data_IF_894480185279
#
_entry.id   IF_894480185279
#
_cell.length_a   1.000
_cell.length_b   1.000
_cell.length_c   1.000
_cell.angle_alpha   90.00
_cell.angle_beta   90.00
_cell.angle_gamma   90.00
#
_symmetry.space_group_name_H-M   'P 1'
#
loop_
_entity.id
_entity.type
_entity.pdbx_description
1 polymer ?
#
# COMPACT_ATOMS: atom_id res chain seq x y z
N UNK A 1 29.59 -74.11 24.74
CA UNK A 1 29.00 -74.15 25.71
C UNK A 1 30.07 -73.30 26.44
N UNK A 2 29.51 -72.30 27.37
CA UNK A 2 29.64 -70.63 28.41
C UNK A 2 30.87 -71.07 29.07
N UNK A 3 32.05 -69.88 29.21
CA UNK A 3 31.65 -68.35 30.03
C UNK A 3 33.11 -68.37 29.29
N UNK A 4 33.58 -66.71 29.62
CA UNK A 4 34.84 -65.73 30.13
C UNK A 4 34.06 -64.52 30.01
N UNK A 5 33.48 -64.40 31.37
CA UNK A 5 34.48 -63.43 32.49
C UNK A 5 34.70 -61.55 31.82
N UNK A 6 34.22 -60.97 32.22
CA UNK A 6 34.28 -59.79 33.08
C UNK A 6 35.30 -59.41 32.64
N UNK A 7 35.29 -57.73 32.44
CA UNK A 7 36.11 -56.69 32.66
C UNK A 7 35.75 -55.02 32.32
N UNK A 8 34.98 -54.33 32.87
CA UNK A 8 35.08 -52.93 32.73
C UNK A 8 36.19 -52.01 32.00
N UNK A 9 35.80 -51.38 31.34
CA UNK A 9 36.69 -49.86 30.89
C UNK A 9 35.66 -48.86 30.25
N UNK A 10 35.60 -47.77 31.19
CA UNK A 10 34.90 -46.42 31.63
C UNK A 10 36.08 -45.55 30.03
N UNK A 11 34.82 -45.10 29.70
CA UNK A 11 35.52 -43.35 29.19
C UNK A 11 34.20 -43.09 28.22
N UNK A 12 33.65 -41.97 29.29
CA UNK A 12 33.98 -40.92 28.66
C UNK A 12 33.18 -40.37 26.82
N UNK A 13 32.06 -40.35 27.00
CA UNK A 13 31.94 -39.14 25.34
C UNK A 13 30.85 -38.71 25.01
N UNK A 14 31.26 -37.35 25.62
CA UNK A 14 31.01 -35.98 25.09
C UNK A 14 29.18 -36.05 24.54
N UNK A 15 28.91 -34.32 25.31
CA UNK A 15 27.52 -34.29 24.96
C UNK A 15 27.15 -33.79 23.98
N UNK A 16 25.90 -34.61 23.44
CA UNK A 16 25.18 -34.06 22.12
C UNK A 16 24.29 -32.69 22.36
N UNK A 17 25.08 -32.15 22.05
CA UNK A 17 24.54 -30.37 22.05
C UNK A 17 23.11 -30.33 20.69
N UNK A 18 22.03 -30.17 21.58
CA UNK A 18 21.01 -29.67 20.45
C UNK A 18 21.15 -29.12 19.70
N UNK A 19 20.53 -29.18 18.40
CA UNK A 19 20.23 -28.53 17.18
C UNK A 19 18.92 -28.85 16.39
N UNK A 20 17.72 -28.93 16.83
CA UNK A 20 16.62 -28.61 16.37
C UNK A 20 16.61 -27.98 15.02
N UNK A 21 16.49 -28.74 13.75
CA UNK A 21 16.29 -27.95 12.42
C UNK A 21 14.57 -27.76 12.49
N UNK A 22 14.16 -26.51 12.81
CA UNK A 22 13.51 -25.82 12.92
C UNK A 22 13.42 -25.40 11.05
N UNK A 23 12.98 -25.89 10.11
CA UNK A 23 12.82 -25.27 8.89
C UNK A 23 11.51 -24.83 8.88
N UNK A 24 11.87 -23.41 9.50
CA UNK A 24 11.08 -22.29 8.60
C UNK A 24 10.85 -22.49 7.62
N UNK A 25 9.85 -22.48 7.21
CA UNK A 25 9.00 -22.21 5.87
C UNK A 25 9.07 -20.92 5.98
N UNK A 26 10.16 -20.43 5.25
CA UNK A 26 10.59 -18.99 5.18
C UNK A 26 9.04 -18.64 4.12
N UNK A 27 7.81 -17.94 5.01
CA UNK A 27 7.21 -17.62 3.35
C UNK A 27 7.80 -17.09 2.08
N UNK A 28 7.11 -17.34 0.72
CA UNK A 28 7.28 -16.54 -0.12
C UNK A 28 7.78 -14.59 0.15
N UNK A 29 8.81 -14.55 0.02
CA UNK A 29 9.36 -12.93 0.02
C UNK A 29 8.02 -12.90 -1.39
N UNK A 30 6.81 -12.50 -0.88
CA UNK A 30 6.31 -11.43 -2.31
C UNK A 30 7.00 -10.52 -2.27
N UNK A 31 7.96 -10.59 -3.62
CA UNK A 31 8.47 -9.63 -4.42
C UNK A 31 7.61 -8.49 -4.57
N UNK A 32 7.43 -7.74 -3.42
CA UNK A 32 7.43 -5.95 -3.48
C UNK A 32 8.25 -5.68 -4.52
N UNK A 33 8.00 -5.66 -5.68
CA UNK A 33 8.62 -4.98 -6.57
C UNK A 33 8.10 -3.81 -6.94
N UNK A 34 8.99 -2.94 -6.12
CA UNK A 34 9.16 -0.90 -6.76
C UNK A 34 7.68 -0.20 -7.14
N UNK A 35 7.01 -0.76 -7.22
CA UNK A 35 5.24 0.00 -7.38
C UNK A 35 5.05 0.79 -6.32
N UNK A 36 5.72 1.62 -6.17
CA UNK A 36 5.55 2.76 -5.22
C UNK A 36 4.64 4.14 -5.82
N UNK A 37 3.81 4.16 -5.14
CA UNK A 37 2.80 5.64 -5.38
C UNK A 37 3.05 6.40 -3.84
N UNK A 38 3.34 7.81 -4.30
CA UNK A 38 2.95 8.45 -3.13
C UNK A 38 1.78 9.30 -3.48
N UNK A 39 0.73 9.58 -2.46
CA UNK A 39 -0.91 10.23 -2.61
C UNK A 39 -0.93 11.36 -1.75
N UNK A 40 -0.99 12.83 -1.99
CA UNK A 40 -1.14 13.92 -1.39
C UNK A 40 -2.62 14.34 -1.65
N UNK A 41 -2.98 15.01 -0.89
CA UNK A 41 -4.40 16.03 -1.33
C UNK A 41 -3.94 17.06 -0.14
N UNK A 42 -5.18 18.34 -0.80
CA UNK A 42 -5.12 18.94 0.69
C UNK A 42 -6.83 19.61 0.15
N UNK A 43 -7.39 19.76 1.06
CA UNK A 43 -9.02 20.35 0.79
C UNK A 43 -9.04 21.78 1.56
N UNK A 44 -9.62 22.16 0.19
CA UNK A 44 -9.81 23.85 1.41
C UNK A 44 -11.38 24.36 0.85
N UNK A 45 -11.83 25.04 1.90
CA UNK A 45 -12.63 25.47 1.67
C UNK A 45 -13.37 26.38 0.77
N UNK A 46 -14.23 26.33 -0.21
CA UNK A 46 -14.73 27.56 -0.88
C UNK A 46 -16.03 27.87 -0.98
N UNK A 47 -16.38 28.96 0.42
CA UNK A 47 -17.24 29.56 0.88
C UNK A 47 -18.38 30.01 0.19
N UNK A 48 -18.01 30.68 -0.77
CA UNK A 48 -18.73 31.40 -2.00
C UNK A 48 -19.82 30.14 -2.57
N UNK A 49 -18.65 29.02 -3.14
CA UNK A 49 -19.72 27.43 -3.79
C UNK A 49 -20.26 26.91 -2.54
N UNK A 50 -20.31 27.11 -1.05
CA UNK A 50 -20.27 26.12 -0.57
C UNK A 50 -19.81 25.09 -0.61
N UNK A 51 -18.61 24.66 -0.77
CA UNK A 51 -17.87 23.53 -1.16
C UNK A 51 -16.87 23.10 -0.75
N UNK A 52 -16.15 21.69 -0.64
CA UNK A 52 -15.09 21.76 -0.45
C UNK A 52 -14.39 21.55 -1.49
N UNK A 53 -12.95 22.13 -1.74
CA UNK A 53 -12.10 22.02 -3.19
C UNK A 53 -11.23 21.05 -2.34
N UNK A 54 -11.18 19.87 -2.82
CA UNK A 54 -10.22 18.57 -2.80
C UNK A 54 -8.93 19.11 -4.20
N UNK A 55 -7.94 19.27 -3.75
CA UNK A 55 -6.80 19.10 -4.60
C UNK A 55 -5.56 18.32 -4.51
N UNK A 56 -5.72 17.29 -5.50
CA UNK A 56 -4.91 15.91 -4.95
C UNK A 56 -3.48 15.70 -6.23
N UNK A 57 -2.57 15.20 -5.37
CA UNK A 57 -1.74 14.94 -6.55
C UNK A 57 -0.66 13.54 -5.92
N UNK A 58 -1.17 12.63 -7.22
CA UNK A 58 0.02 11.56 -7.38
C UNK A 58 1.24 11.28 -7.97
N UNK A 59 1.94 10.91 -7.41
CA UNK A 59 3.62 10.98 -7.71
C UNK A 59 3.54 9.08 -8.09
N UNK A 60 4.33 8.92 -9.07
CA UNK A 60 5.26 7.50 -9.48
C UNK A 60 6.49 7.38 -9.17
N UNK A 61 7.07 6.93 -8.41
CA UNK A 61 8.19 6.54 -7.75
C UNK A 61 8.75 5.22 -8.61
N UNK A 62 7.81 4.61 -9.16
CA UNK A 62 8.29 3.04 -9.74
C UNK A 62 9.23 3.71 -11.57
N UNK A 63 9.63 2.63 -11.71
CA UNK A 63 10.72 3.09 -13.25
C UNK A 63 9.56 2.46 -14.00
N UNK A 64 8.38 2.03 -13.79
CA UNK A 64 7.57 1.69 -15.10
C UNK A 64 6.34 2.51 -15.08
N UNK A 65 5.83 2.66 -16.39
CA UNK A 65 4.95 3.76 -16.21
C UNK A 65 3.09 3.31 -16.16
N UNK A 66 2.77 3.58 -15.16
CA UNK A 66 1.22 3.17 -14.92
C UNK A 66 -0.30 3.40 -15.59
N UNK A 67 -1.02 2.57 -15.58
CA UNK A 67 -2.25 3.04 -15.96
C UNK A 67 -3.15 3.47 -14.74
N UNK A 68 -3.85 4.93 -14.06
CA UNK A 68 -4.38 5.18 -13.77
C UNK A 68 -5.85 4.94 -13.74
N UNK A 69 -6.72 3.94 -13.13
CA UNK A 69 -8.21 3.52 -13.33
C UNK A 69 -8.91 3.89 -11.90
N UNK A 70 -10.28 3.76 -12.60
CA UNK A 70 -11.04 3.74 -10.93
C UNK A 70 -10.93 5.23 -10.27
N UNK A 71 -10.37 6.19 -10.25
CA UNK A 71 -10.57 7.22 -9.54
C UNK A 71 -11.90 7.69 -9.03
N UNK A 72 -12.31 7.37 -7.58
CA UNK A 72 -13.27 7.76 -6.84
C UNK A 72 -12.89 8.89 -5.78
N UNK A 73 -14.02 9.31 -5.70
CA UNK A 73 -13.85 10.38 -4.42
C UNK A 73 -15.14 9.93 -3.68
N UNK A 74 -15.22 9.43 -2.49
CA UNK A 74 -16.03 9.30 -1.60
C UNK A 74 -16.24 10.77 -0.72
N UNK A 75 -17.67 11.54 -0.21
CA UNK A 75 -18.92 10.88 -0.46
C UNK A 75 -19.72 10.83 -1.77
N UNK A 76 -18.95 11.85 -2.31
CA UNK A 76 -19.63 12.33 -4.11
C UNK A 76 -20.23 11.31 -4.60
N UNK A 77 -19.01 10.18 -4.46
CA UNK A 77 -19.02 9.43 -5.33
C UNK A 77 -19.01 9.45 -6.69
N UNK A 78 -18.56 10.83 -7.28
CA UNK A 78 -18.17 11.24 -8.84
C UNK A 78 -17.19 10.46 -9.19
N UNK A 79 -17.18 10.18 -10.64
CA UNK A 79 -16.16 9.53 -11.32
C UNK A 79 -15.12 10.66 -11.41
N UNK A 80 -13.83 11.34 -11.52
CA UNK A 80 -12.93 11.84 -11.93
C UNK A 80 -13.11 11.80 -13.03
N UNK A 81 -14.02 13.06 -13.74
CA UNK A 81 -13.92 12.56 -15.27
C UNK A 81 -12.02 13.70 -16.17
N UNK A 82 -11.67 13.14 -16.90
CA UNK A 82 -10.25 13.93 -17.42
C UNK A 82 -9.09 13.65 -16.96
N UNK A 83 -8.97 12.79 -16.18
CA UNK A 83 -7.73 12.72 -15.58
C UNK A 83 -6.53 12.11 -16.44
N UNK A 84 -5.63 12.48 -16.85
CA UNK A 84 -3.94 11.56 -17.63
C UNK A 84 -4.26 9.95 -16.85
N UNK A 85 -4.78 8.91 -18.31
CA UNK A 85 -4.64 7.57 -18.12
C UNK A 85 -3.35 7.31 -18.05
N UNK A 86 -2.34 8.06 -17.45
CA UNK A 86 -0.83 7.32 -17.75
C UNK A 86 0.13 8.48 -16.76
N UNK A 87 0.70 7.93 -15.82
CA UNK A 87 1.35 8.43 -15.21
C UNK A 87 3.00 7.48 -15.11
N UNK A 88 3.98 8.50 -16.13
CA UNK A 88 5.50 7.96 -16.34
C UNK A 88 6.31 8.04 -14.90
N UNK A 89 7.44 7.37 -15.08
CA UNK A 89 8.23 7.02 -13.87
C UNK A 89 8.66 8.38 -13.24
N UNK A 90 8.39 9.17 -12.40
CA UNK A 90 9.04 9.79 -11.61
C UNK A 90 7.84 11.16 -12.04
N UNK A 91 6.49 10.95 -12.84
CA UNK A 91 5.69 12.49 -13.20
C UNK A 91 4.54 12.12 -11.66
N UNK A 92 4.32 13.25 -11.74
CA UNK A 92 3.12 13.84 -10.90
C UNK A 92 1.55 13.90 -11.67
N UNK A 93 1.02 13.61 -11.34
CA UNK A 93 -0.40 13.59 -12.11
C UNK A 93 -1.49 14.78 -10.87
N UNK A 94 -2.25 15.64 -11.20
CA UNK A 94 -2.64 16.52 -10.32
C UNK A 94 -4.58 16.42 -10.82
N UNK A 95 -5.26 16.51 -9.95
CA UNK A 95 -6.62 16.71 -10.39
C UNK A 95 -7.49 17.44 -9.17
N UNK A 96 -8.63 17.72 -9.25
CA UNK A 96 -9.67 18.32 -7.94
C UNK A 96 -10.35 17.63 -8.23
N UNK A 97 -11.59 17.57 -6.97
CA UNK A 97 -12.67 17.39 -7.01
C UNK A 97 -13.08 18.34 -5.88
N UNK A 98 -14.59 18.15 -6.18
CA UNK A 98 -15.17 19.25 -5.33
C UNK A 98 -16.61 18.32 -4.10
N UNK A 99 -16.58 18.00 -2.94
CA UNK A 99 -17.41 17.66 -1.82
C UNK A 99 -18.85 18.96 -1.20
N UNK A 100 -19.58 18.74 -1.14
CA UNK A 100 -20.44 19.22 -0.38
C UNK A 100 -20.11 19.77 1.00
N UNK A 101 -20.35 21.16 1.11
CA UNK A 101 -19.99 21.58 2.65
C UNK A 101 -20.79 20.71 3.67
N UNK A 102 -21.21 20.05 3.51
CA UNK A 102 -21.67 19.48 4.45
C UNK A 102 -20.55 18.00 5.06
N UNK A 103 -20.04 17.84 4.15
CA UNK A 103 -19.10 16.84 4.83
C UNK A 103 -17.80 16.69 5.58
N UNK A 104 -17.58 15.84 6.55
CA UNK A 104 -16.89 16.37 7.52
C UNK A 104 -15.68 14.89 7.06
N UNK A 105 -15.88 14.20 6.09
CA UNK A 105 -14.93 13.00 5.67
C UNK A 105 -14.97 12.56 4.37
N UNK A 106 -13.63 12.35 3.45
CA UNK A 106 -13.83 11.78 2.21
C UNK A 106 -12.49 10.67 1.96
N UNK A 107 -12.68 10.33 0.65
CA UNK A 107 -11.69 9.38 -0.01
C UNK A 107 -11.38 9.53 -1.09
N UNK A 108 -10.12 9.76 -1.32
CA UNK A 108 -9.73 9.53 -2.99
C UNK A 108 -9.48 8.06 -2.85
N UNK A 109 -9.94 6.95 -4.10
CA UNK A 109 -9.37 5.85 -4.03
C UNK A 109 -9.23 5.93 -6.03
N UNK A 110 -7.99 4.39 -5.95
CA UNK A 110 -7.81 4.69 -7.55
C UNK A 110 -6.73 3.05 -7.41
N UNK A 111 -6.89 2.80 -8.65
CA UNK A 111 -6.14 1.52 -8.96
C UNK A 111 -5.18 2.16 -10.01
N UNK A 112 -3.81 1.05 -10.17
CA UNK A 112 -2.63 1.23 -10.95
C UNK A 112 -2.71 0.32 -11.66
N UNK A 113 -2.94 -0.09 -13.44
CA UNK A 113 -2.19 -0.75 -14.21
C UNK A 113 -0.76 -0.87 -14.89
N UNK A 114 -0.16 -1.69 -14.28
CA UNK A 114 0.96 -1.24 -14.98
C UNK A 114 2.02 -1.70 -16.13
N UNK A 115 2.34 -0.88 -16.95
CA UNK A 115 2.64 -1.76 -18.70
C UNK A 115 3.64 -3.41 -18.03
N UNK A 116 4.41 -3.50 -17.49
CA UNK A 116 4.92 -4.53 -17.24
C UNK A 116 3.55 -6.14 -16.47
N UNK A 117 2.53 -5.90 -16.24
CA UNK A 117 1.23 -6.50 -16.51
C UNK A 117 1.10 -6.75 -14.97
N UNK A 118 1.38 -5.98 -13.68
CA UNK A 118 0.49 -6.16 -12.64
C UNK A 118 -0.27 -5.08 -12.06
N UNK A 119 -1.47 -5.14 -11.17
CA UNK A 119 -2.07 -4.42 -11.10
C UNK A 119 -2.19 -4.10 -9.40
N UNK A 120 -1.84 -2.73 -9.14
CA UNK A 120 -2.27 -2.31 -7.51
C UNK A 120 -3.46 -1.49 -7.52
N UNK A 121 -3.91 -2.12 -6.39
CA UNK A 121 -5.48 -1.68 -6.52
C UNK A 121 -5.69 -1.33 -4.80
N UNK A 122 -6.39 -0.55 -4.45
CA UNK A 122 -7.09 -0.04 -3.12
C UNK A 122 -5.96 1.26 -2.94
N UNK A 123 -4.94 2.04 -3.79
CA UNK A 123 -4.29 3.27 -3.55
C UNK A 123 -5.48 4.41 -2.67
N UNK A 124 -5.37 4.88 -1.86
CA UNK A 124 -6.14 5.73 -1.10
C UNK A 124 -5.87 6.76 -0.43
N UNK A 125 -5.98 7.95 -0.19
CA UNK A 125 -6.24 8.81 0.68
C UNK A 125 -7.02 9.57 1.24
N UNK A 126 -7.61 9.60 2.62
CA UNK A 126 -8.28 9.76 3.27
C UNK A 126 -8.08 11.60 3.83
N UNK A 127 -9.33 12.04 3.29
CA UNK A 127 -9.79 13.66 3.36
C UNK A 127 -10.55 13.78 4.93
N UNK A 128 -9.60 14.32 5.64
CA UNK A 128 -10.22 14.66 7.23
C UNK A 128 -11.12 16.61 7.02
N UNK A 129 -12.41 16.46 7.50
CA UNK A 129 -12.50 17.52 7.16
C UNK A 129 -13.11 17.92 8.81
N UNK A 130 -12.36 19.01 9.24
CA UNK A 130 -13.03 18.71 11.03
C UNK A 130 -13.66 20.24 11.10
N UNK A 131 -13.87 20.88 9.72
CA UNK A 131 -14.74 22.24 10.19
C UNK A 131 -15.97 22.28 9.36
N UNK A 132 -17.03 22.75 9.41
CA UNK A 132 -17.90 23.08 8.38
C UNK A 132 -17.75 24.35 7.23
N UNK A 133 -17.80 24.40 6.07
CA UNK A 133 -17.75 24.61 5.28
C UNK A 133 -18.49 26.20 4.59
N UNK A 134 -18.98 26.82 5.66
CA UNK A 134 -19.80 27.94 5.52
C UNK A 134 -19.82 29.24 6.06
N UNK A 135 -19.76 30.23 5.47
CA UNK A 135 -20.28 31.62 5.88
C UNK A 135 -21.10 32.12 6.43
#
# INVERSE_FOLDING_TARGET
MRHLSTAVRRAAGCLAALAAVVALAAPPASASSDRDIAIRGLAQCDAVAGQWVVTWEVTNHADVTGTIGNVRAYPASRPLVGLPSRIQPGETVRGEQRLLASEYSGEILFDVNWDDGPVTYDHHWPIYIYLYCGG
#
